data_IF_765132194281
#
_entry.id   IF_765132194281
#
_cell.length_a   1.000
_cell.length_b   1.000
_cell.length_c   1.000
_cell.angle_alpha   90.00
_cell.angle_beta   90.00
_cell.angle_gamma   90.00
#
_symmetry.space_group_name_H-M   'P 1'
#
loop_
_entity.id
_entity.type
_entity.pdbx_description
1 polymer ?
#
# COMPACT_ATOMS: atom_id res chain seq x y z
N UNK A 1 -18.93 1.40 -6.38
CA UNK A 1 -19.02 2.79 -5.62
C UNK A 1 -18.65 2.59 -4.44
N UNK A 2 -17.13 3.08 -3.29
CA UNK A 2 -17.13 2.23 -2.07
C UNK A 2 -17.11 4.38 -1.62
N UNK A 3 -17.93 4.51 0.04
CA UNK A 3 -18.19 5.59 0.41
C UNK A 3 -17.55 5.85 2.14
N UNK A 4 -16.82 6.90 2.60
CA UNK A 4 -16.39 6.53 4.03
C UNK A 4 -16.49 7.89 4.37
N UNK A 5 -16.45 7.98 5.89
CA UNK A 5 -17.08 9.64 6.17
C UNK A 5 -15.38 10.15 7.18
N UNK A 6 -15.52 11.49 6.76
CA UNK A 6 -14.59 12.25 7.49
C UNK A 6 -13.33 12.49 7.06
N UNK A 7 -12.00 12.75 7.93
CA UNK A 7 -10.52 13.06 7.03
C UNK A 7 -9.92 11.83 6.94
N UNK A 8 -10.15 10.51 7.91
CA UNK A 8 -9.97 9.38 7.61
C UNK A 8 -10.68 8.34 6.52
N UNK A 9 -11.66 9.25 6.54
CA UNK A 9 -12.58 8.57 5.11
C UNK A 9 -11.58 9.17 3.93
N UNK A 10 -11.47 10.35 3.72
CA UNK A 10 -10.89 11.38 2.55
C UNK A 10 -9.62 10.50 2.37
N UNK A 11 -8.52 10.20 3.14
CA UNK A 11 -7.61 9.77 3.41
C UNK A 11 -7.15 8.34 2.25
N UNK A 12 -8.50 7.38 2.85
CA UNK A 12 -8.39 6.14 2.23
C UNK A 12 -8.97 6.12 1.20
N UNK A 13 -9.87 6.55 0.65
CA UNK A 13 -10.45 6.85 -0.86
C UNK A 13 -9.64 7.14 -1.86
N UNK A 14 -8.58 8.35 -1.40
CA UNK A 14 -7.52 9.07 -2.03
C UNK A 14 -6.63 8.04 -2.31
N UNK A 15 -6.41 7.24 -1.49
CA UNK A 15 -5.07 6.65 -1.79
C UNK A 15 -5.34 5.36 -2.47
N UNK A 16 -6.60 4.69 -1.73
CA UNK A 16 -7.21 3.31 -3.16
C UNK A 16 -7.16 4.18 -4.62
N UNK A 17 -7.92 5.51 -4.82
CA UNK A 17 -7.83 5.95 -5.86
C UNK A 17 -6.48 6.27 -6.32
N UNK A 18 -5.39 6.73 -6.13
CA UNK A 18 -4.11 6.70 -6.21
C UNK A 18 -3.40 5.44 -6.88
N UNK A 19 -3.20 4.46 -5.35
CA UNK A 19 -2.64 3.38 -6.20
C UNK A 19 -3.28 2.38 -7.40
N UNK A 20 -4.71 2.18 -7.56
CA UNK A 20 -5.22 1.65 -8.62
C UNK A 20 -4.73 2.28 -9.99
N UNK A 21 -4.64 4.11 -9.67
CA UNK A 21 -4.30 4.74 -11.01
C UNK A 21 -3.16 3.69 -10.95
N UNK A 22 -2.17 3.93 -10.37
CA UNK A 22 -0.89 3.18 -10.86
C UNK A 22 -0.87 2.04 -11.31
N UNK A 23 -1.26 1.27 -10.56
CA UNK A 23 -1.30 -0.48 -10.55
C UNK A 23 -2.42 -0.62 -12.24
N UNK A 24 -3.34 -0.05 -12.07
CA UNK A 24 -4.03 -0.55 -13.74
C UNK A 24 -3.25 0.38 -14.84
N UNK A 25 -2.36 1.59 -14.99
CA UNK A 25 -1.74 2.11 -16.00
C UNK A 25 -0.34 1.73 -16.30
N UNK A 26 0.09 0.47 -15.04
CA UNK A 26 1.12 -0.19 -15.28
C UNK A 26 0.87 -1.83 -15.73
N UNK A 27 -0.12 -2.15 -14.92
CA UNK A 27 -0.67 -3.94 -15.59
C UNK A 27 -2.03 -3.49 -15.61
N UNK A 28 -2.79 -2.98 -16.53
CA UNK A 28 -4.31 -3.33 -16.94
C UNK A 28 -4.89 -4.26 -16.73
N UNK A 29 -5.92 -4.30 -16.16
CA UNK A 29 -6.77 -5.87 -15.88
C UNK A 29 -6.46 -6.18 -14.44
N UNK A 30 -5.09 -5.77 -13.52
CA UNK A 30 -4.78 -6.44 -12.06
C UNK A 30 -5.57 -5.86 -11.00
N UNK A 31 -6.16 -4.41 -11.14
CA UNK A 31 -7.10 -3.76 -10.14
C UNK A 31 -8.39 -3.15 -11.04
N UNK A 32 -9.04 -2.76 -10.65
CA UNK A 32 -10.85 -2.26 -11.68
C UNK A 32 -10.09 -0.61 -11.89
N UNK A 33 -10.04 -0.38 -12.43
CA UNK A 33 -10.00 1.11 -13.07
C UNK A 33 -10.97 2.25 -12.29
N UNK A 34 -10.05 3.11 -11.59
CA UNK A 34 -10.53 3.84 -10.83
C UNK A 34 -10.79 4.96 -11.80
N UNK A 35 -11.98 5.94 -11.41
CA UNK A 35 -12.60 7.04 -12.05
C UNK A 35 -12.60 8.23 -11.94
N UNK A 36 -13.14 8.25 -10.42
CA UNK A 36 -12.97 9.40 -9.59
C UNK A 36 -13.12 9.49 -8.21
N UNK A 37 -12.48 10.49 -7.43
CA UNK A 37 -13.16 10.16 -5.99
C UNK A 37 -13.26 11.94 -5.38
N UNK A 38 -14.07 11.95 -4.56
CA UNK A 38 -14.51 13.36 -3.87
C UNK A 38 -14.81 13.11 -2.93
N UNK A 39 -15.46 14.16 -2.68
CA UNK A 39 -16.75 14.69 -1.32
C UNK A 39 -18.22 14.83 -1.84
N UNK A 40 -18.65 14.50 -1.31
CA UNK A 40 -20.65 14.81 -1.78
C UNK A 40 -20.50 16.10 -1.42
N UNK A 41 -21.63 16.58 -2.61
CA UNK A 41 -22.31 17.98 -2.13
C UNK A 41 -23.07 18.21 -0.93
N UNK A 42 -23.80 17.35 -1.09
CA UNK A 42 -25.02 17.33 -0.30
C UNK A 42 -24.89 17.12 1.34
N UNK A 43 -23.47 16.23 1.47
CA UNK A 43 -23.30 15.58 2.50
C UNK A 43 -22.18 15.56 2.82
N UNK A 44 -21.03 17.09 3.15
CA UNK A 44 -19.84 17.28 3.10
C UNK A 44 -19.07 16.08 3.79
N UNK A 45 -19.17 15.64 5.14
CA UNK A 45 -18.65 14.72 5.84
C UNK A 45 -18.60 13.39 5.32
N UNK A 46 -19.12 13.04 3.97
CA UNK A 46 -18.54 11.73 3.40
C UNK A 46 -17.92 11.98 1.95
N UNK A 47 -17.25 11.28 1.52
CA UNK A 47 -16.46 10.75 0.36
C UNK A 47 -16.60 9.46 -0.39
N UNK A 48 -16.46 9.43 -1.19
CA UNK A 48 -16.84 8.31 -2.34
C UNK A 48 -14.88 7.85 -3.25
N UNK A 49 -15.40 7.25 -3.71
CA UNK A 49 -14.13 6.46 -4.36
C UNK A 49 -15.21 5.68 -5.61
N UNK A 50 -15.20 5.74 -7.16
CA UNK A 50 -15.83 5.24 -8.14
C UNK A 50 -14.86 4.43 -9.52
N UNK A 51 -14.75 3.19 -9.26
CA UNK A 51 -14.27 2.63 -10.24
C UNK A 51 -14.95 1.80 -10.73
N UNK A 52 -14.63 0.96 -12.11
CA UNK A 52 -15.35 0.02 -12.59
C UNK A 52 -15.74 -1.71 -12.05
N UNK A 53 -16.28 -2.56 -12.22
CA UNK A 53 -16.64 -3.18 -11.40
C UNK A 53 -15.42 -4.17 -12.74
N UNK A 54 -14.62 -4.51 -12.23
CA UNK A 54 -13.19 -5.41 -13.19
C UNK A 54 -13.73 -7.21 -12.55
N UNK A 55 -13.70 -7.77 -13.19
CA UNK A 55 -13.98 -9.13 -13.50
C UNK A 55 -12.79 -10.31 -14.56
N UNK A 56 -11.68 -10.08 -13.80
CA UNK A 56 -10.53 -10.88 -14.50
C UNK A 56 -9.12 -10.97 -13.66
N UNK A 57 -8.84 -11.80 -13.46
CA UNK A 57 -7.52 -12.39 -13.98
C UNK A 57 -6.68 -13.59 -12.98
N UNK A 58 -6.33 -14.67 -13.72
CA UNK A 58 -5.22 -15.46 -12.95
C UNK A 58 -5.00 -14.75 -11.85
N UNK A 59 -5.05 -14.86 -11.05
CA UNK A 59 -4.54 -13.84 -9.71
C UNK A 59 -3.14 -14.07 -9.76
N UNK A 60 -2.52 -15.39 -9.25
CA UNK A 60 -1.18 -15.77 -9.12
C UNK A 60 -0.14 -15.14 -10.66
N UNK A 61 -0.54 -15.28 -11.94
CA UNK A 61 -0.16 -14.60 -13.24
C UNK A 61 -0.18 -13.55 -13.53
N UNK A 62 -0.95 -12.35 -13.12
CA UNK A 62 -1.20 -11.58 -12.54
C UNK A 62 -0.56 -10.76 -11.85
N UNK A 63 -0.25 -10.96 -10.64
CA UNK A 63 0.66 -10.90 -10.00
C UNK A 63 2.55 -11.00 -9.73
N UNK A 64 2.58 -11.90 -10.63
CA UNK A 64 3.74 -12.00 -11.12
C UNK A 64 3.85 -11.46 -12.13
N UNK A 65 3.63 -10.89 -13.03
CA UNK A 65 3.33 -9.77 -14.14
C UNK A 65 3.62 -8.44 -13.31
N UNK A 66 3.27 -8.36 -12.20
CA UNK A 66 3.15 -7.16 -11.63
C UNK A 66 4.35 -6.80 -11.16
N UNK A 67 4.89 -8.35 -10.15
CA UNK A 67 6.16 -8.11 -9.30
C UNK A 67 7.17 -7.99 -10.30
N UNK A 68 7.43 -7.67 -11.82
CA UNK A 68 8.39 -7.70 -12.88
C UNK A 68 8.23 -6.14 -13.25
N UNK A 69 7.17 -5.11 -12.41
CA UNK A 69 7.18 -3.95 -12.79
C UNK A 69 8.39 -3.12 -12.27
N UNK A 70 9.40 -2.90 -12.28
CA UNK A 70 10.41 -2.03 -11.66
C UNK A 70 9.84 -0.45 -11.02
N UNK A 71 10.43 0.25 -10.01
CA UNK A 71 10.29 1.73 -9.82
C UNK A 71 11.30 2.63 -11.06
N UNK A 72 10.54 3.04 -11.54
CA UNK A 72 10.99 4.48 -12.99
C UNK A 72 12.61 5.05 -11.89
N UNK A 73 12.30 4.94 -11.16
CA UNK A 73 13.64 5.87 -9.36
C UNK A 73 14.23 4.64 -9.04
N UNK A 74 14.42 3.74 -9.40
CA UNK A 74 15.12 2.67 -8.39
C UNK A 74 15.26 3.21 -6.90
N UNK A 75 14.03 3.49 -6.84
CA UNK A 75 13.86 3.84 -5.10
C UNK A 75 12.73 2.77 -4.22
N UNK A 76 12.58 2.89 -3.36
CA UNK A 76 11.75 2.11 -2.11
C UNK A 76 10.70 3.03 -1.68
N UNK A 77 9.31 2.61 -1.58
CA UNK A 77 8.22 4.10 -0.91
C UNK A 77 7.19 4.31 -1.98
N UNK A 78 6.59 5.02 -1.46
CA UNK A 78 4.79 5.54 -1.75
C UNK A 78 5.51 6.20 -2.81
N UNK A 79 4.62 6.50 -4.22
CA UNK A 79 4.83 7.17 -5.21
C UNK A 79 3.85 8.37 -5.14
N UNK A 80 3.09 8.59 -4.16
CA UNK A 80 2.35 9.72 -3.52
C UNK A 80 1.96 9.28 -2.11
N UNK A 81 1.88 10.53 -1.35
CA UNK A 81 1.33 10.36 0.02
C UNK A 81 -0.30 9.82 -0.19
N UNK A 82 -0.45 8.87 0.91
CA UNK A 82 -1.64 8.16 0.92
C UNK A 82 -1.51 7.67 1.87
N UNK A 83 -2.76 6.91 2.30
CA UNK A 83 -3.01 6.36 3.62
C UNK A 83 -3.21 5.05 3.04
N UNK A 84 -2.70 3.80 3.97
CA UNK A 84 -2.90 2.78 4.04
C UNK A 84 -3.69 2.07 5.16
N UNK A 85 -5.08 2.05 5.25
CA UNK A 85 -5.15 2.26 6.70
C UNK A 85 -5.49 3.62 7.28
N UNK A 86 -4.90 3.54 8.56
CA UNK A 86 -5.38 4.86 9.61
C UNK A 86 -3.69 5.44 9.43
N UNK A 87 -2.91 4.74 8.91
CA UNK A 87 -1.45 5.56 8.45
C UNK A 87 -1.82 6.48 7.77
N UNK A 88 -0.57 7.61 7.88
CA UNK A 88 -0.40 8.72 7.12
C UNK A 88 1.31 8.39 5.96
N UNK A 89 1.29 7.66 5.24
CA UNK A 89 2.44 7.05 4.70
C UNK A 89 2.39 8.80 3.74
N UNK A 90 3.91 9.31 4.00
CA UNK A 90 4.30 10.87 3.36
C UNK A 90 5.44 9.85 2.23
N UNK A 91 5.31 10.36 0.79
CA UNK A 91 5.54 10.24 -0.24
C UNK A 91 7.26 10.46 0.12
N UNK A 92 7.74 9.53 0.65
CA UNK A 92 9.36 9.09 0.83
C UNK A 92 9.98 7.78 0.13
N UNK A 93 10.69 8.22 -1.11
CA UNK A 93 11.01 7.23 -1.76
C UNK A 93 12.58 7.41 -1.37
N UNK A 94 13.32 6.40 -0.77
CA UNK A 94 14.39 5.86 0.00
C UNK A 94 15.26 4.92 -1.22
N UNK A 95 16.62 5.54 -0.94
CA UNK A 95 17.63 4.71 -1.82
C UNK A 95 17.94 2.96 -1.34
N UNK A 96 17.24 2.71 -0.22
CA UNK A 96 17.19 1.18 0.23
C UNK A 96 16.03 0.55 0.93
N UNK A 97 16.13 -0.48 0.76
CA UNK A 97 15.04 -1.14 1.23
C UNK A 97 14.68 -1.10 3.04
N UNK A 98 16.26 -1.05 3.49
CA UNK A 98 16.28 -1.14 5.12
C UNK A 98 16.03 0.49 5.40
N UNK A 99 16.46 1.76 4.93
CA UNK A 99 16.30 2.95 5.08
C UNK A 99 14.54 2.92 4.85
N UNK A 100 13.76 2.50 4.35
CA UNK A 100 12.23 2.53 4.17
C UNK A 100 11.50 2.05 5.16
N UNK A 101 12.13 0.85 4.88
CA UNK A 101 11.32 -0.33 6.32
C UNK A 101 11.81 0.91 7.55
N UNK A 102 12.62 0.66 8.31
CA UNK A 102 13.16 1.93 8.73
C UNK A 102 11.73 2.80 9.04
N UNK A 103 11.74 4.09 8.60
CA UNK A 103 10.96 5.10 8.31
C UNK A 103 9.82 4.61 8.71
N UNK A 104 9.07 3.55 7.91
CA UNK A 104 8.09 3.75 7.84
C UNK A 104 6.99 2.50 9.18
N UNK A 105 8.08 1.80 9.83
CA UNK A 105 7.85 1.15 11.37
C UNK A 105 8.15 2.83 12.16
N UNK A 106 8.71 3.54 11.77
CA UNK A 106 9.21 4.45 12.95
C UNK A 106 7.95 5.59 12.79
N UNK A 107 6.79 5.45 11.42
CA UNK A 107 5.81 6.67 11.74
C UNK A 107 4.71 5.92 12.16
N UNK A 108 5.16 3.83 12.06
CA UNK A 108 3.74 3.36 12.58
C UNK A 108 3.71 3.57 14.02
N UNK A 109 4.92 3.42 15.08
CA UNK A 109 4.91 3.43 16.13
C UNK A 109 4.61 4.89 16.31
N UNK A 110 4.85 6.36 15.40
CA UNK A 110 4.29 7.51 16.11
C UNK A 110 2.51 7.39 15.88
N UNK A 111 2.49 7.00 14.98
CA UNK A 111 0.91 6.80 14.74
C UNK A 111 0.36 6.26 16.09
N UNK A 112 0.81 4.79 16.22
CA UNK A 112 0.05 4.21 17.88
C UNK A 112 -0.05 4.97 18.86
N UNK A 113 1.08 6.17 19.10
CA UNK A 113 1.59 6.67 20.13
C UNK A 113 0.74 7.60 19.84
N UNK A 114 0.39 8.68 18.97
CA UNK A 114 -0.58 9.72 18.90
C UNK A 114 -1.97 9.20 19.34
N UNK A 115 -2.75 7.73 18.84
CA UNK A 115 -3.90 7.48 18.92
C UNK A 115 -4.20 6.94 19.86
N UNK A 116 -2.54 5.88 20.68
CA UNK A 116 -2.92 5.38 22.36
C UNK A 116 -2.90 6.44 23.52
N UNK A 117 -1.51 6.61 23.04
CA UNK A 117 -0.83 7.59 23.98
C UNK A 117 0.57 6.41 24.41
N UNK A 118 1.67 7.51 25.43
CA UNK A 118 2.59 7.36 25.58
C UNK A 118 2.53 5.74 26.66
N UNK A 119 3.40 4.96 26.03
CA UNK A 119 4.30 3.30 26.83
C UNK A 119 5.77 3.43 26.71
N UNK A 120 5.79 3.26 27.66
CA UNK A 120 7.71 3.31 27.71
C UNK A 120 8.36 2.26 27.39
N UNK A 121 7.55 0.67 27.63
CA UNK A 121 8.16 -0.51 27.42
C UNK A 121 7.70 -0.36 25.27
N UNK A 122 7.01 -0.11 24.79
CA UNK A 122 6.17 0.49 23.87
C UNK A 122 7.33 0.99 22.38
N UNK A 123 7.81 1.99 23.38
CA UNK A 123 8.96 2.95 23.47
C UNK A 123 9.83 2.49 23.30
N UNK A 124 10.65 1.66 23.98
CA UNK A 124 11.68 1.25 24.07
C UNK A 124 11.92 -0.23 23.11
N UNK A 125 10.90 -0.72 23.06
CA UNK A 125 10.50 -1.84 21.92
C UNK A 125 11.07 -1.00 20.32
N UNK A 126 9.99 -0.07 20.33
CA UNK A 126 10.29 0.53 19.18
C UNK A 126 11.41 1.23 18.79
N UNK A 127 12.21 1.54 19.65
CA UNK A 127 13.58 1.86 19.82
C UNK A 127 14.42 1.25 18.79
N UNK A 128 14.39 -0.36 19.79
CA UNK A 128 15.91 -1.52 19.39
C UNK A 128 14.62 -1.93 17.96
N UNK A 129 14.01 -2.17 17.49
CA UNK A 129 13.44 -2.63 16.51
C UNK A 129 13.48 -1.97 15.40
N UNK A 130 13.96 0.04 15.39
CA UNK A 130 14.30 0.44 14.28
C UNK A 130 15.63 0.72 14.11
N UNK A 131 16.01 0.85 15.45
CA UNK A 131 17.65 0.98 15.44
C UNK A 131 18.92 -0.56 15.39
N UNK A 132 18.27 -1.17 15.98
CA UNK A 132 18.96 -3.00 15.74
C UNK A 132 18.29 -4.22 14.76
N UNK A 133 17.50 -4.26 15.10
CA UNK A 133 16.29 -5.39 14.71
C UNK A 133 16.43 -5.51 12.80
N UNK A 134 15.80 -4.12 12.64
CA UNK A 134 15.55 -4.10 11.12
C UNK A 134 17.17 -4.32 10.23
N UNK A 135 17.73 -2.79 11.01
CA UNK A 135 19.24 -3.02 10.12
C UNK A 135 19.79 -4.51 10.12
N UNK A 136 19.85 -5.08 11.40
CA UNK A 136 20.51 -6.91 11.13
C UNK A 136 19.59 -7.40 10.45
N UNK A 137 18.52 -7.51 10.17
CA UNK A 137 17.95 -8.31 9.36
C UNK A 137 17.75 -7.98 7.83
N UNK A 138 17.49 -6.92 7.34
CA UNK A 138 17.58 -6.47 6.25
C UNK A 138 18.83 -5.59 5.37
N UNK A 139 19.94 -5.76 6.04
CA UNK A 139 21.01 -4.59 5.79
C UNK A 139 21.66 -6.31 4.97
N UNK A 140 21.66 -7.39 5.12
CA UNK A 140 22.35 -8.64 5.00
C UNK A 140 21.67 -8.75 3.36
N UNK A 141 20.26 -8.34 3.09
CA UNK A 141 19.34 -8.67 1.93
C UNK A 141 19.83 -7.31 0.86
N UNK A 142 20.41 -6.56 1.05
CA UNK A 142 20.59 -4.60 0.41
C UNK A 142 21.24 -5.38 -0.71
N UNK A 143 22.15 -6.59 -0.84
CA UNK A 143 22.79 -6.89 -1.88
C UNK A 143 22.50 -8.38 -3.69
N UNK A 144 21.11 -8.51 -2.71
CA UNK A 144 20.44 -9.48 -3.15
C UNK A 144 19.93 -8.90 -4.58
N UNK A 145 19.50 -9.75 -5.29
CA UNK A 145 19.06 -9.17 -6.97
C UNK A 145 17.30 -9.71 -6.48
N UNK A 146 17.30 -10.18 -5.83
CA UNK A 146 15.58 -10.34 -5.17
C UNK A 146 14.96 -8.95 -4.47
N UNK A 147 16.06 -8.41 -3.52
CA UNK A 147 15.93 -7.16 -3.13
C UNK A 147 15.60 -5.91 -4.04
N UNK A 148 14.94 -5.99 -4.66
CA UNK A 148 14.32 -5.06 -6.10
C UNK A 148 12.99 -4.30 -5.63
N UNK A 149 12.93 -2.57 -6.03
CA UNK A 149 12.00 -2.09 -5.49
C UNK A 149 11.02 -2.19 -6.65
N UNK A 150 9.87 -3.39 -6.65
CA UNK A 150 9.05 -3.52 -7.45
C UNK A 150 7.79 -2.79 -7.50
N UNK A 151 6.39 -2.82 -7.97
CA UNK A 151 5.18 -2.22 -7.83
C UNK A 151 4.35 -4.29 -7.61
N UNK A 152 4.09 -2.94 -5.88
CA UNK A 152 3.21 -4.35 -5.00
C UNK A 152 1.50 -3.89 -4.76
N UNK A 153 0.54 -4.61 -4.50
CA UNK A 153 -0.48 -4.08 -4.55
C UNK A 153 -0.69 -3.57 -2.97
N UNK A 154 0.58 -4.11 -2.42
CA UNK A 154 0.91 -3.52 -0.59
C UNK A 154 -0.20 -4.03 0.80
N UNK A 155 -1.77 -4.67 0.05
CA UNK A 155 -2.50 -5.28 0.75
C UNK A 155 -3.24 -5.78 0.46
N UNK A 156 -2.43 -7.03 -0.13
CA UNK A 156 -2.98 -8.86 -0.34
C UNK A 156 -3.47 -9.78 0.49
N UNK A 157 -4.30 -9.74 1.13
CA UNK A 157 -4.75 -10.91 1.90
C UNK A 157 -6.25 -11.17 1.14
N UNK A 158 -6.81 -12.55 2.04
CA UNK A 158 -7.86 -13.45 1.43
C UNK A 158 -9.17 -12.34 1.38
N UNK A 159 -9.46 -11.00 2.30
CA UNK A 159 -10.75 -10.87 2.38
C UNK A 159 -10.55 -9.54 1.20
N UNK A 160 -9.63 -8.74 1.00
CA UNK A 160 -9.67 -8.17 -0.14
C UNK A 160 -9.40 -8.61 -1.48
N UNK A 161 -9.53 -10.03 -1.44
CA UNK A 161 -9.74 -10.87 -2.76
C UNK A 161 -11.09 -11.99 -3.10
N UNK A 162 -11.78 -11.17 -4.13
CA UNK A 162 -13.53 -11.45 -4.46
C UNK A 162 -12.91 -13.21 -5.59
N UNK A 163 -13.57 -13.93 -5.69
CA UNK A 163 -13.62 -15.26 -6.55
C UNK A 163 -14.96 -15.15 -7.56
N UNK A 164 -15.24 -14.65 -8.87
CA UNK A 164 -16.34 -15.07 -9.41
C UNK A 164 -17.17 -16.37 -9.52
N UNK A 165 -17.92 -16.66 -8.86
CA UNK A 165 -18.88 -17.82 -9.08
C UNK A 165 -18.27 -18.85 -9.79
N UNK A 166 -18.67 -18.24 -11.44
CA UNK A 166 -19.08 -19.25 -12.23
C UNK A 166 -17.89 -19.42 -12.81
N UNK A 167 -16.84 -18.37 -12.31
CA UNK A 167 -15.59 -18.60 -13.69
C UNK A 167 -13.93 -18.59 -12.76
N UNK A 168 -14.44 -18.45 -11.79
CA UNK A 168 -13.29 -18.87 -10.40
C UNK A 168 -12.39 -17.44 -10.48
N UNK A 169 -12.67 -16.61 -11.47
CA UNK A 169 -11.41 -15.33 -11.49
C UNK A 169 -11.39 -14.96 -10.32
N UNK A 170 -10.59 -14.16 -10.42
CA UNK A 170 -9.84 -13.75 -8.73
C UNK A 170 -9.80 -12.02 -9.23
N UNK A 171 -10.09 -10.95 -8.39
CA UNK A 171 -10.43 -9.63 -8.37
C UNK A 171 -9.92 -9.04 -6.83
N UNK A 172 -8.87 -8.28 -7.02
CA UNK A 172 -8.08 -7.29 -5.92
C UNK A 172 -8.72 -6.09 -6.21
N UNK A 173 -8.99 -5.97 -4.49
CA UNK A 173 -9.24 -4.71 -4.16
C UNK A 173 -8.65 -3.64 -3.18
N UNK A 174 -9.04 -2.85 -2.82
CA UNK A 174 -8.53 -2.24 -1.60
C UNK A 174 -6.39 -1.59 -1.49
N UNK A 175 -6.48 -1.35 -2.84
CA UNK A 175 -4.64 -1.94 -3.46
C UNK A 175 -4.26 -0.20 -1.77
N UNK A 176 -3.22 -0.45 -1.47
CA UNK A 176 -2.26 0.58 -1.00
C UNK A 176 -0.63 0.17 -1.66
N UNK A 177 -0.52 0.49 -3.14
CA UNK A 177 0.59 0.42 -3.82
C UNK A 177 1.77 1.31 -3.74
N UNK A 178 2.95 0.49 -3.63
CA UNK A 178 4.01 1.08 -3.73
C UNK A 178 5.21 0.52 -4.08
N UNK A 179 6.42 0.56 -4.39
CA UNK A 179 7.49 0.29 -4.29
C UNK A 179 8.54 -0.36 -3.28
N UNK A 180 8.26 -1.57 -3.01
CA UNK A 180 8.87 -2.76 -2.25
C UNK A 180 9.86 -4.06 -3.06
N UNK A 181 10.46 -4.82 -2.34
CA UNK A 181 10.28 -6.34 -2.84
C UNK A 181 9.00 -6.95 -2.70
N UNK A 182 9.35 -7.91 -4.16
CA UNK A 182 8.11 -8.70 -4.23
C UNK A 182 7.42 -9.41 -2.89
N UNK A 183 8.39 -10.00 -2.15
CA UNK A 183 8.28 -10.48 -0.46
C UNK A 183 7.14 -9.70 0.24
N UNK A 184 6.83 -8.87 0.10
CA UNK A 184 6.92 -7.46 0.82
C UNK A 184 4.82 -7.65 0.62
N UNK A 185 4.51 -8.74 -0.54
CA UNK A 185 3.33 -8.58 -1.25
C UNK A 185 2.58 -9.53 -0.19
#
# INVERSE_FOLDING_TARGET
LKVAKGDTGRAIVRGEFESNTLLHSTVPGFVPKPYAWGTYKSFPEYRFFLSEELYETALTKALANLHEKESPSGKYGYPTSFHLGLSTNDSVMCKTWVEFFQKDMQRLIAHDRKVNGEDSIWGDLGFVLCDSVIPWLLSPLTNSESIRPVLVHGNLYNEVCGFKKDSGEAIVFEAAAFWAPKECE
#
